data_IF_320900915546
#
_entry.id   IF_320900915546
#
_cell.length_a   1.000
_cell.length_b   1.000
_cell.length_c   1.000
_cell.angle_alpha   90.00
_cell.angle_beta   90.00
_cell.angle_gamma   90.00
#
_symmetry.space_group_name_H-M   'P 1'
#
loop_
_entity.id
_entity.type
_entity.pdbx_description
1 polymer ?
#
# COMPACT_ATOMS: atom_id res chain seq x y z
N UNK A 1 -14.11 -19.83 -6.28
CA UNK A 1 -14.94 -18.92 -5.37
C UNK A 1 -14.00 -18.41 -4.09
N UNK A 2 -13.87 -16.81 -3.48
CA UNK A 2 -13.48 -16.52 -2.04
C UNK A 2 -14.17 -15.73 -0.81
N UNK A 3 -14.21 -16.33 -0.06
CA UNK A 3 -15.33 -15.54 0.76
C UNK A 3 -14.31 -14.94 2.11
N UNK A 4 -14.83 -14.02 2.76
CA UNK A 4 -14.19 -13.19 3.79
C UNK A 4 -15.09 -13.05 5.04
N UNK A 5 -14.99 -13.25 6.10
CA UNK A 5 -15.48 -13.20 7.01
C UNK A 5 -15.45 -11.80 7.80
N UNK A 6 -16.14 -11.15 8.25
CA UNK A 6 -15.49 -9.54 8.25
C UNK A 6 -15.08 -9.78 10.11
N UNK A 7 -16.03 -11.04 10.80
CA UNK A 7 -15.81 -11.26 12.44
C UNK A 7 -15.10 -11.66 12.70
N UNK A 8 -14.19 -12.78 12.00
CA UNK A 8 -13.29 -14.10 12.47
C UNK A 8 -12.43 -13.49 11.55
N UNK A 9 -12.42 -12.81 10.13
CA UNK A 9 -10.87 -12.20 9.92
C UNK A 9 -10.48 -13.41 9.01
N UNK A 10 -11.10 -14.64 8.89
CA UNK A 10 -11.13 -16.03 8.02
C UNK A 10 -11.34 -15.74 6.47
N UNK A 11 -10.72 -16.06 5.70
CA UNK A 11 -10.73 -16.31 4.21
C UNK A 11 -11.19 -17.49 3.77
N UNK A 12 -12.01 -18.11 3.05
CA UNK A 12 -12.64 -19.65 3.04
C UNK A 12 -12.63 -19.29 1.17
N UNK A 13 -11.46 -20.84 0.75
CA UNK A 13 -11.31 -20.62 -0.76
C UNK A 13 -12.22 -21.72 -1.27
N UNK A 14 -12.83 -21.62 -2.39
CA UNK A 14 -13.60 -22.77 -2.33
C UNK A 14 -13.56 -23.16 -4.02
N UNK A 15 -13.11 -24.56 -4.83
CA UNK A 15 -12.73 -24.85 -5.29
C UNK A 15 -13.85 -25.13 -6.50
N UNK A 16 -14.12 -25.09 -7.63
CA UNK A 16 -15.52 -25.12 -7.81
C UNK A 16 -15.29 -26.84 -9.05
N UNK A 17 -15.80 -28.11 -8.48
CA UNK A 17 -15.47 -29.18 -9.16
C UNK A 17 -17.19 -29.70 -9.78
N UNK A 18 -16.65 -30.51 -10.73
CA UNK A 18 -17.80 -30.93 -11.63
C UNK A 18 -18.05 -32.51 -10.74
N UNK A 19 -19.55 -32.90 -10.86
CA UNK A 19 -19.60 -34.19 -10.16
C UNK A 19 -19.57 -35.02 -11.13
N UNK A 20 -18.99 -35.92 -11.69
CA UNK A 20 -18.72 -37.30 -12.16
C UNK A 20 -18.78 -39.09 -11.70
N UNK A 21 -19.53 -39.67 -12.14
CA UNK A 21 -18.91 -41.30 -12.14
C UNK A 21 -17.73 -41.64 -11.28
N UNK A 22 -17.09 -41.37 -12.44
CA UNK A 22 -15.33 -41.75 -12.33
C UNK A 22 -14.40 -40.23 -12.64
N UNK A 23 -13.28 -40.19 -11.80
CA UNK A 23 -12.91 -39.28 -11.70
C UNK A 23 -12.04 -39.40 -12.43
N UNK A 24 -11.15 -38.63 -13.21
CA UNK A 24 -10.01 -38.82 -14.02
C UNK A 24 -9.45 -37.67 -13.72
N UNK A 25 -9.96 -36.08 -13.70
CA UNK A 25 -9.25 -35.17 -12.90
C UNK A 25 -9.59 -34.62 -11.88
N UNK A 26 -8.96 -34.99 -10.73
CA UNK A 26 -9.15 -34.68 -9.27
C UNK A 26 -9.29 -33.33 -8.98
N UNK A 27 -8.75 -33.02 -9.65
CA UNK A 27 -8.16 -31.27 -9.66
C UNK A 27 -9.37 -30.34 -9.59
N UNK A 28 -10.13 -30.90 -10.55
CA UNK A 28 -11.51 -30.50 -11.23
C UNK A 28 -12.64 -31.17 -11.13
N UNK A 29 -12.80 -32.12 -10.48
CA UNK A 29 -13.54 -32.83 -10.85
C UNK A 29 -13.80 -33.91 -9.27
N UNK A 30 -15.01 -34.38 -8.55
CA UNK A 30 -15.36 -34.95 -7.63
C UNK A 30 -16.56 -36.38 -7.90
N UNK A 31 -16.04 -37.19 -7.24
CA UNK A 31 -16.93 -38.86 -7.41
C UNK A 31 -18.30 -37.79 -6.50
N UNK A 32 -19.59 -38.46 -7.23
CA UNK A 32 -20.81 -38.22 -6.93
C UNK A 32 -20.95 -38.89 -5.07
N UNK A 33 -20.28 -40.30 -4.82
CA UNK A 33 -20.79 -40.05 -3.13
C UNK A 33 -20.08 -38.80 -2.33
N UNK A 34 -18.65 -38.50 -2.99
CA UNK A 34 -18.11 -37.35 -1.75
C UNK A 34 -18.90 -36.08 -2.02
N UNK A 35 -19.55 -35.93 -3.28
CA UNK A 35 -20.33 -34.70 -3.41
C UNK A 35 -21.74 -34.51 -2.92
N UNK A 36 -21.93 -35.69 -2.45
CA UNK A 36 -23.00 -35.84 -1.91
C UNK A 36 -23.16 -36.12 -0.51
N UNK A 37 -21.88 -36.07 0.40
CA UNK A 37 -21.51 -35.52 1.42
C UNK A 37 -21.52 -34.00 1.50
N UNK A 38 -21.44 -33.39 0.81
CA UNK A 38 -21.37 -31.95 0.91
C UNK A 38 -22.65 -31.24 0.18
N UNK A 39 -23.17 -31.90 -0.35
CA UNK A 39 -24.51 -31.43 -0.84
C UNK A 39 -25.33 -32.87 -1.41
N UNK A 40 -26.56 -32.90 -0.45
CA UNK A 40 -27.37 -34.16 -0.88
C UNK A 40 -27.75 -34.39 -1.95
N UNK A 41 -28.42 -33.51 -2.48
CA UNK A 41 -29.06 -33.36 -3.53
C UNK A 41 -28.22 -33.59 -5.43
N UNK A 42 -27.08 -33.33 -5.12
CA UNK A 42 -26.15 -33.15 -6.55
C UNK A 42 -26.49 -34.31 -7.26
N UNK A 43 -26.10 -34.09 -8.66
CA UNK A 43 -26.52 -35.37 -9.50
C UNK A 43 -24.91 -35.02 -10.46
N UNK A 44 -24.88 -35.94 -11.30
CA UNK A 44 -23.40 -36.22 -12.44
C UNK A 44 -23.49 -35.39 -13.47
N UNK A 45 -23.04 -34.53 -13.66
CA UNK A 45 -23.14 -32.84 -14.09
C UNK A 45 -23.02 -31.77 -13.35
N UNK A 46 -23.37 -31.95 -12.36
CA UNK A 46 -23.48 -30.61 -11.36
C UNK A 46 -22.05 -30.02 -11.17
N UNK A 47 -22.33 -28.99 -10.54
CA UNK A 47 -21.10 -27.97 -9.73
C UNK A 47 -20.90 -27.77 -8.84
N UNK A 48 -20.04 -28.54 -7.53
CA UNK A 48 -20.26 -28.21 -6.34
C UNK A 48 -18.75 -27.72 -5.73
N UNK A 49 -18.93 -26.45 -4.79
CA UNK A 49 -17.75 -25.82 -4.51
C UNK A 49 -17.22 -26.53 -2.88
N UNK A 50 -15.98 -27.31 -2.98
CA UNK A 50 -15.36 -27.51 -2.07
C UNK A 50 -14.42 -26.64 -2.07
N UNK A 51 -14.61 -27.02 0.01
CA UNK A 51 -13.77 -25.75 0.58
C UNK A 51 -11.99 -26.65 0.43
N UNK A 52 -11.18 -25.69 -0.16
CA UNK A 52 -10.03 -25.75 -0.08
C UNK A 52 -9.07 -24.96 0.81
N UNK A 53 -8.39 -26.37 1.43
CA UNK A 53 -7.27 -25.89 2.96
C UNK A 53 -5.90 -25.74 2.19
N UNK A 54 -5.60 -24.76 1.89
CA UNK A 54 -4.59 -23.78 0.90
C UNK A 54 -3.62 -23.83 2.48
N UNK A 55 -2.83 -25.54 2.60
CA UNK A 55 -1.86 -24.87 3.08
C UNK A 55 -0.54 -23.43 2.96
N UNK A 56 -0.59 -23.54 3.71
CA UNK A 56 0.80 -21.53 3.68
C UNK A 56 -0.08 -20.51 3.59
N UNK A 57 -1.48 -20.61 3.12
CA UNK A 57 -2.17 -19.32 2.90
C UNK A 57 -2.30 -18.20 3.94
N UNK A 58 -2.26 -18.72 5.15
CA UNK A 58 -2.55 -17.77 6.39
C UNK A 58 -1.15 -16.70 6.54
N UNK A 59 -0.09 -17.93 6.24
CA UNK A 59 1.28 -17.16 6.01
C UNK A 59 1.79 -16.13 4.91
N UNK A 60 1.41 -16.34 3.68
CA UNK A 60 1.16 -15.66 2.74
C UNK A 60 0.44 -14.36 2.74
N UNK A 61 -1.19 -14.52 3.06
CA UNK A 61 -1.74 -13.70 3.35
C UNK A 61 -1.58 -12.86 4.47
N UNK A 62 -1.08 -13.07 5.12
CA UNK A 62 -0.39 -12.23 7.04
C UNK A 62 0.92 -11.08 6.29
N UNK A 63 1.39 -12.00 5.59
CA UNK A 63 2.74 -10.91 4.71
C UNK A 63 2.00 -10.24 3.72
N UNK A 64 0.99 -10.07 2.99
CA UNK A 64 0.11 -9.27 1.93
C UNK A 64 -0.38 -8.00 3.08
N UNK A 65 -1.20 -8.55 3.68
CA UNK A 65 -1.90 -8.14 5.36
C UNK A 65 -1.10 -6.84 5.67
N UNK A 66 -0.34 -7.32 5.96
CA UNK A 66 1.46 -6.40 6.45
C UNK A 66 1.68 -5.57 5.49
N UNK A 67 1.91 -5.69 4.32
CA UNK A 67 2.15 -4.75 3.44
C UNK A 67 1.31 -3.78 2.79
N UNK A 68 0.06 -4.26 2.49
CA UNK A 68 -1.32 -3.41 2.37
C UNK A 68 -1.42 -2.65 3.72
N UNK A 69 -1.16 -2.50 4.96
CA UNK A 69 -1.10 -1.87 6.21
C UNK A 69 0.01 -0.56 6.47
N UNK A 70 1.00 -1.16 6.15
CA UNK A 70 2.07 -0.85 5.28
C UNK A 70 2.09 0.84 4.66
N UNK A 71 1.52 0.46 3.67
CA UNK A 71 0.98 1.14 2.67
C UNK A 71 0.21 2.46 2.33
N UNK A 72 -1.01 1.90 3.18
CA UNK A 72 -1.98 2.35 4.38
C UNK A 72 -1.43 3.35 5.13
N UNK A 73 -0.75 3.20 5.60
CA UNK A 73 0.00 4.20 6.75
C UNK A 73 0.94 4.97 5.59
N UNK A 74 1.65 4.55 5.32
CA UNK A 74 2.61 5.63 4.35
C UNK A 74 1.50 6.49 3.59
N UNK A 75 0.93 6.14 2.59
CA UNK A 75 -0.34 7.00 2.22
C UNK A 75 -0.59 8.28 2.96
N UNK A 76 -1.55 7.67 4.39
CA UNK A 76 -1.90 9.02 5.24
C UNK A 76 -0.79 9.87 5.75
N UNK A 77 0.51 9.17 5.62
CA UNK A 77 1.45 10.22 6.55
C UNK A 77 1.84 11.40 4.82
N UNK A 78 1.83 10.54 3.66
CA UNK A 78 2.01 11.30 2.46
C UNK A 78 1.17 12.54 2.52
N UNK A 79 -0.28 12.03 2.34
CA UNK A 79 -1.69 12.66 2.24
C UNK A 79 -1.74 14.28 3.69
N UNK A 80 -0.82 13.70 4.76
CA UNK A 80 -1.06 14.63 5.98
C UNK A 80 -0.13 15.61 5.83
N UNK A 81 1.26 15.45 4.85
CA UNK A 81 2.28 16.36 4.59
C UNK A 81 1.25 16.86 3.81
N UNK A 82 1.10 16.79 2.22
CA UNK A 82 0.45 17.52 1.45
C UNK A 82 -0.72 18.43 2.16
N UNK A 83 -1.23 17.86 2.93
CA UNK A 83 -2.56 18.65 3.14
C UNK A 83 -2.34 20.14 3.66
N UNK A 84 -1.02 19.51 5.10
CA UNK A 84 -0.45 20.65 5.74
C UNK A 84 -0.09 22.11 4.85
N UNK A 85 0.67 21.79 3.82
CA UNK A 85 1.66 22.53 3.23
C UNK A 85 0.49 23.17 1.56
N UNK A 86 -0.10 22.21 1.05
CA UNK A 86 -1.22 22.84 -0.29
C UNK A 86 -1.39 24.13 0.25
N UNK A 87 -1.94 24.69 1.40
CA UNK A 87 -2.63 26.00 1.40
C UNK A 87 -1.43 26.99 2.07
N UNK A 88 -0.05 26.87 2.40
CA UNK A 88 1.09 27.76 2.47
C UNK A 88 2.30 28.14 1.23
N UNK A 89 1.27 27.28 -0.22
CA UNK A 89 2.19 27.98 -1.29
C UNK A 89 2.04 29.20 -1.40
N UNK A 90 3.29 30.27 -1.52
CA UNK A 90 3.46 31.41 -1.20
C UNK A 90 3.87 31.99 0.19
N UNK A 91 3.69 31.50 0.74
CA UNK A 91 4.19 31.74 1.99
C UNK A 91 5.87 31.62 2.49
N UNK A 92 6.21 32.24 3.39
CA UNK A 92 7.84 32.42 4.06
C UNK A 92 7.90 30.81 4.79
N UNK A 93 8.67 30.06 5.30
CA UNK A 93 8.90 28.86 5.89
C UNK A 93 10.18 28.90 6.96
N UNK A 94 10.10 29.08 7.86
CA UNK A 94 11.47 28.72 8.67
C UNK A 94 12.00 27.42 8.48
N UNK A 95 12.73 26.77 8.43
CA UNK A 95 13.57 25.24 8.56
C UNK A 95 15.30 25.40 9.14
N UNK A 96 15.38 24.13 9.14
CA UNK A 96 16.91 24.06 9.55
C UNK A 96 17.13 22.81 8.50
N UNK A 97 19.21 23.37 8.15
CA UNK A 97 19.69 22.24 6.87
C UNK A 97 20.35 21.39 7.19
N UNK A 98 19.14 19.95 7.02
CA UNK A 98 19.71 19.19 7.20
C UNK A 98 20.84 18.73 6.64
N UNK A 99 20.85 18.01 5.17
CA UNK A 99 21.68 17.80 4.07
C UNK A 99 22.22 18.51 2.92
N UNK A 100 22.82 18.33 2.10
CA UNK A 100 22.67 18.49 1.08
C UNK A 100 23.11 17.24 -0.19
N UNK A 101 22.18 17.63 -1.24
CA UNK A 101 21.95 16.59 -1.90
C UNK A 101 22.37 17.04 -3.42
N UNK A 102 24.01 16.46 -4.34
CA UNK A 102 23.99 16.96 -5.52
C UNK A 102 23.63 18.60 -5.46
N UNK A 103 23.68 19.42 -4.97
CA UNK A 103 23.90 20.50 -4.86
C UNK A 103 22.13 21.20 -4.39
N UNK A 104 21.41 20.45 -4.12
CA UNK A 104 20.04 20.96 -3.59
C UNK A 104 20.69 21.19 -2.39
N UNK A 105 20.05 21.95 -1.16
CA UNK A 105 20.00 21.73 0.22
C UNK A 105 18.05 20.94 0.74
N UNK A 106 18.69 20.04 1.78
CA UNK A 106 17.44 19.36 2.06
C UNK A 106 17.51 20.01 3.55
N UNK A 107 16.02 20.91 3.46
CA UNK A 107 15.86 21.19 5.08
C UNK A 107 14.64 20.72 5.71
N UNK A 108 14.82 20.65 6.92
CA UNK A 108 13.99 20.69 8.13
C UNK A 108 12.92 21.28 7.96
N UNK A 109 11.14 20.97 7.85
CA UNK A 109 10.77 21.96 8.13
C UNK A 109 9.40 21.55 9.73
N UNK A 110 10.19 20.41 10.36
CA UNK A 110 9.17 19.84 11.37
C UNK A 110 8.71 18.53 11.43
N UNK A 111 7.75 18.74 10.09
CA UNK A 111 6.86 17.64 9.66
C UNK A 111 6.88 17.25 8.61
N UNK A 112 7.93 17.93 7.60
CA UNK A 112 7.91 17.29 6.29
C UNK A 112 9.78 17.97 5.64
N UNK A 113 10.26 17.20 4.90
CA UNK A 113 11.21 17.44 4.10
C UNK A 113 10.68 18.36 3.22
N UNK A 114 11.59 19.65 3.28
CA UNK A 114 12.17 20.84 1.86
C UNK A 114 13.22 20.49 0.98
N UNK A 115 12.85 20.64 -0.26
CA UNK A 115 14.15 20.82 -0.77
C UNK A 115 13.88 22.06 -1.44
N UNK A 116 15.26 23.32 -1.47
CA UNK A 116 16.04 24.43 -2.14
C UNK A 116 16.91 23.97 -3.12
N UNK A 117 16.13 23.93 -4.36
CA UNK A 117 17.01 23.56 -5.47
C UNK A 117 17.73 24.46 -5.67
N UNK A 118 19.28 24.01 -6.21
CA UNK A 118 20.46 24.88 -6.65
C UNK A 118 20.58 26.24 -7.03
N UNK A 119 19.36 26.17 -8.35
CA UNK A 119 18.99 27.51 -9.40
C UNK A 119 17.84 28.30 -8.20
N UNK A 120 17.29 27.89 -7.39
CA UNK A 120 16.43 29.01 -6.70
C UNK A 120 17.17 29.54 -5.37
N UNK A 121 18.66 28.97 -4.76
CA UNK A 121 19.61 29.73 -4.25
C UNK A 121 20.33 30.45 -4.47
N UNK A 122 19.91 31.41 -3.33
CA UNK A 122 20.61 32.82 -3.83
C UNK A 122 22.03 32.93 -3.76
N UNK A 123 22.95 32.80 -4.37
CA UNK A 123 23.94 32.93 -4.92
C UNK A 123 25.04 33.58 -3.92
N UNK A 124 24.52 34.68 -2.68
CA UNK A 124 25.65 35.20 -2.01
C UNK A 124 25.45 34.22 0.12
N UNK A 125 24.28 34.00 -0.35
CA UNK A 125 24.15 33.09 0.50
C UNK A 125 24.88 31.59 1.14
N UNK A 126 25.21 31.48 2.01
CA UNK A 126 25.89 29.76 2.27
C UNK A 126 25.55 29.38 3.70
N UNK A 127 25.25 28.16 3.24
CA UNK A 127 24.47 27.62 4.73
C UNK A 127 25.54 26.27 4.70
N UNK A 128 25.48 26.16 6.48
CA UNK A 128 26.38 24.83 6.58
C UNK A 128 24.97 23.52 6.89
N UNK A 129 25.50 22.84 7.51
CA UNK A 129 24.30 21.41 8.18
C UNK A 129 23.72 22.22 9.64
N UNK A 130 22.67 22.04 9.80
CA UNK A 130 21.83 22.75 11.00
C UNK A 130 22.04 24.13 11.16
N UNK A 131 22.05 25.09 10.28
CA UNK A 131 21.98 26.57 10.21
C UNK A 131 20.75 26.85 9.57
N UNK A 132 19.53 27.58 10.16
CA UNK A 132 18.22 27.63 10.68
C UNK A 132 18.41 28.93 8.95
N UNK A 133 17.30 28.36 7.96
CA UNK A 133 16.89 29.38 6.79
C UNK A 133 15.46 29.52 6.96
N UNK A 134 15.37 30.91 6.21
CA UNK A 134 13.91 31.27 6.35
C UNK A 134 13.79 30.80 4.22
N UNK A 135 12.86 30.44 3.81
CA UNK A 135 12.24 30.03 2.32
C UNK A 135 11.14 30.14 2.29
N UNK A 136 10.84 30.77 0.84
CA UNK A 136 9.54 30.74 0.11
C UNK A 136 9.41 29.28 -0.32
N UNK A 137 7.83 28.95 -0.20
CA UNK A 137 6.98 27.70 -0.51
C UNK A 137 7.13 27.94 -2.23
N UNK A 138 7.66 27.45 -3.29
CA UNK A 138 7.60 27.48 -4.30
C UNK A 138 6.40 26.79 -4.94
N UNK A 139 6.40 25.62 -4.52
CA UNK A 139 5.22 24.66 -4.57
C UNK A 139 5.43 23.20 -3.89
N UNK A 140 4.12 22.66 -3.61
CA UNK A 140 4.37 21.33 -2.82
C UNK A 140 3.60 19.98 -3.77
N UNK A 141 4.47 19.21 -4.12
CA UNK A 141 4.39 18.22 -4.57
C UNK A 141 3.61 16.65 -4.19
N UNK A 142 2.81 16.24 -4.68
CA UNK A 142 2.28 14.84 -4.00
C UNK A 142 2.70 14.11 -5.28
N UNK A 143 3.74 12.67 -4.72
CA UNK A 143 3.79 11.66 -5.56
C UNK A 143 3.19 10.17 -4.74
N UNK A 144 2.80 9.24 -5.43
CA UNK A 144 2.77 8.16 -4.53
C UNK A 144 3.42 7.55 -3.96
N UNK A 145 5.07 8.34 -3.67
CA UNK A 145 6.05 7.67 -3.23
C UNK A 145 6.37 8.89 -1.87
N UNK A 146 6.09 10.14 -2.16
CA UNK A 146 6.78 10.81 -1.36
C UNK A 146 5.30 12.55 -1.16
N UNK A 147 5.68 12.82 -0.53
CA UNK A 147 5.07 14.79 -0.85
C UNK A 147 5.90 15.41 -0.44
N UNK A 148 6.55 16.20 -1.12
CA UNK A 148 7.67 17.22 -1.56
C UNK A 148 7.89 18.67 -1.46
N UNK A 149 7.63 19.55 -0.51
CA UNK A 149 7.81 20.63 -0.39
C UNK A 149 8.96 21.36 -1.24
N UNK A 150 8.83 21.86 -2.17
CA UNK A 150 9.70 22.63 -2.86
C UNK A 150 10.02 24.43 -2.27
N UNK A 151 11.32 24.69 -2.06
CA UNK A 151 11.56 25.80 -1.35
C UNK A 151 12.65 26.67 -2.42
#
# INVERSE_FOLDING_TARGET
>A
HSEFDESTGEVHIFAEKTVVETVDNPEEEIALEEARELAPEVQVGDTVHVLQILENYGRIAAQLAKQVILQKVREAEIDRVYNEFKDKKGDLINGIVQRFEHGDIVVDLGKAEGILPRREQVFREAFNRGDRIRAYILDVRKTPKSAMVVL
#
